data_IF_431844871376
#
_entry.id   IF_431844871376
#
_cell.length_a   1.000
_cell.length_b   1.000
_cell.length_c   1.000
_cell.angle_alpha   90.00
_cell.angle_beta   90.00
_cell.angle_gamma   90.00
#
_symmetry.space_group_name_H-M   'P 1'
#
loop_
_entity.id
_entity.type
_entity.pdbx_description
1 polymer ?
#
# COMPACT_ATOMS: atom_id res chain seq x y z
N UNK A 1 -7.05 -23.46 13.74
CA UNK A 1 -5.97 -22.62 12.70
C UNK A 1 -5.75 -23.49 11.33
N UNK A 2 -6.51 -23.89 10.30
CA UNK A 2 -5.96 -24.75 9.31
C UNK A 2 -4.82 -23.69 8.77
N UNK A 3 -4.21 -25.01 8.05
CA UNK A 3 -3.12 -24.66 7.64
C UNK A 3 -3.16 -24.08 6.15
N UNK A 4 -3.20 -22.59 6.16
CA UNK A 4 -3.79 -22.07 4.65
C UNK A 4 -1.95 -21.86 3.85
N UNK A 5 -2.43 -22.52 2.63
CA UNK A 5 -1.09 -23.15 1.83
C UNK A 5 -0.74 -21.56 1.70
N UNK A 6 0.49 -21.01 2.40
CA UNK A 6 0.86 -19.91 2.23
C UNK A 6 1.91 -20.55 0.70
N UNK A 7 1.95 -19.69 -0.01
CA UNK A 7 2.66 -19.50 -1.66
C UNK A 7 3.85 -18.49 -1.42
N UNK A 8 4.90 -19.06 -2.01
CA UNK A 8 5.82 -18.20 -2.22
C UNK A 8 5.71 -17.36 -3.29
N UNK A 9 6.16 -15.82 -2.85
CA UNK A 9 5.76 -14.45 -3.89
C UNK A 9 6.43 -14.91 -5.67
N UNK A 10 7.90 -16.03 -5.67
CA UNK A 10 7.86 -16.11 -6.90
C UNK A 10 7.59 -17.16 -7.46
N UNK A 11 6.49 -18.00 -7.05
CA UNK A 11 6.00 -18.83 -7.20
C UNK A 11 4.38 -18.59 -7.81
N UNK A 12 4.73 -17.76 -7.13
CA UNK A 12 3.03 -16.65 -7.78
C UNK A 12 3.17 -15.51 -8.72
N UNK A 13 4.34 -14.89 -8.79
CA UNK A 13 4.87 -13.70 -10.49
C UNK A 13 5.22 -14.99 -11.14
N UNK A 14 5.42 -16.39 -11.19
CA UNK A 14 5.62 -17.05 -12.05
C UNK A 14 5.12 -17.68 -12.80
N UNK A 15 3.43 -17.94 -11.97
CA UNK A 15 2.38 -17.84 -12.83
C UNK A 15 1.52 -16.83 -13.89
N UNK A 16 1.85 -15.88 -13.37
CA UNK A 16 1.48 -14.73 -14.20
C UNK A 16 2.61 -14.72 -15.51
N UNK A 17 3.60 -15.33 -15.83
CA UNK A 17 4.40 -14.97 -16.31
C UNK A 17 5.64 -13.93 -16.39
N UNK A 18 5.54 -13.27 -14.77
CA UNK A 18 6.68 -12.37 -14.44
C UNK A 18 7.44 -13.01 -13.86
N UNK A 19 8.70 -13.88 -14.10
CA UNK A 19 9.83 -14.63 -14.15
C UNK A 19 10.80 -13.83 -14.86
N UNK A 20 10.73 -12.84 -13.84
CA UNK A 20 12.11 -11.82 -14.66
C UNK A 20 12.17 -11.07 -13.51
N UNK A 21 13.80 -11.14 -12.85
CA UNK A 21 14.38 -10.42 -11.42
C UNK A 21 13.47 -8.91 -12.35
N UNK A 22 13.72 -8.35 -13.31
CA UNK A 22 12.66 -6.95 -13.62
C UNK A 22 11.56 -6.61 -13.32
N UNK A 23 11.40 -5.62 -13.07
CA UNK A 23 9.59 -5.19 -12.41
C UNK A 23 9.22 -4.62 -14.19
N UNK A 24 10.23 -4.69 -15.13
CA UNK A 24 9.92 -4.06 -16.51
C UNK A 24 8.91 -4.73 -17.00
N UNK A 25 8.84 -5.85 -16.62
CA UNK A 25 7.63 -6.89 -17.33
C UNK A 25 6.30 -6.90 -16.70
N UNK A 26 6.15 -6.06 -15.86
CA UNK A 26 4.94 -6.08 -14.61
C UNK A 26 4.05 -4.89 -15.61
N UNK A 27 2.72 -5.38 -16.55
CA UNK A 27 1.99 -4.74 -17.08
C UNK A 27 1.66 -3.67 -16.34
N UNK A 28 1.91 -2.16 -16.47
CA UNK A 28 1.37 -0.77 -16.35
C UNK A 28 -0.20 -0.79 -16.23
N UNK A 29 -0.84 -1.42 -15.13
CA UNK A 29 -2.38 -1.30 -14.85
C UNK A 29 -2.94 0.32 -15.41
N UNK A 30 -3.48 0.69 -16.83
CA UNK A 30 -4.08 1.80 -16.41
C UNK A 30 -5.43 2.03 -15.70
N UNK A 31 -4.79 2.44 -14.21
CA UNK A 31 -5.76 2.95 -13.49
C UNK A 31 -6.58 4.13 -13.74
N UNK A 32 -7.80 3.70 -13.99
CA UNK A 32 -8.88 5.60 -13.50
C UNK A 32 -8.01 6.25 -12.63
N UNK A 33 -8.18 7.22 -13.40
CA UNK A 33 -7.81 8.40 -12.54
C UNK A 33 -9.10 9.19 -12.13
N UNK A 34 -9.02 9.14 -10.41
CA UNK A 34 -10.23 10.38 -9.63
C UNK A 34 -9.75 11.46 -9.34
N UNK A 35 -10.32 12.43 -9.85
CA UNK A 35 -9.82 13.99 -9.25
C UNK A 35 -10.86 14.16 -7.80
N UNK A 36 -9.38 14.15 -6.98
CA UNK A 36 -9.68 14.67 -5.86
C UNK A 36 -9.91 16.59 -5.79
N UNK A 37 -11.17 16.54 -4.84
CA UNK A 37 -11.01 18.13 -4.92
C UNK A 37 -10.46 18.40 -3.73
N UNK A 38 -9.81 19.78 -3.59
CA UNK A 38 -9.27 20.44 -2.90
C UNK A 38 -10.01 20.75 -1.63
N UNK A 39 -11.03 20.92 -1.42
CA UNK A 39 -11.68 21.13 -0.25
C UNK A 39 -12.47 20.00 0.41
N UNK A 40 -12.23 18.59 -0.18
CA UNK A 40 -12.28 17.15 0.53
C UNK A 40 -11.73 17.17 1.49
N UNK A 41 -12.82 17.01 2.88
CA UNK A 41 -12.37 17.03 4.34
C UNK A 41 -11.20 15.78 4.58
N UNK A 42 -11.42 14.45 4.43
CA UNK A 42 -11.07 13.40 4.21
C UNK A 42 -9.70 13.38 3.72
N UNK A 43 -9.76 14.10 2.57
CA UNK A 43 -8.27 14.54 1.61
C UNK A 43 -7.23 15.19 2.38
N UNK A 44 -8.10 16.32 3.09
CA UNK A 44 -7.19 17.37 3.86
C UNK A 44 -6.58 16.60 5.26
N UNK A 45 -7.60 16.04 6.01
CA UNK A 45 -7.15 15.36 6.89
C UNK A 45 -5.77 14.31 6.55
N UNK A 46 -6.19 13.13 5.73
CA UNK A 46 -4.67 12.29 5.58
C UNK A 46 -3.57 13.42 5.61
N UNK A 47 -3.83 14.73 4.19
CA UNK A 47 -2.40 15.42 4.34
C UNK A 47 -1.58 15.70 5.73
N UNK A 48 -2.94 16.56 6.08
CA UNK A 48 -2.05 16.98 7.62
C UNK A 48 -1.71 15.76 8.66
N UNK A 49 -1.97 14.30 8.20
CA UNK A 49 -1.55 13.12 8.92
C UNK A 49 -0.08 12.43 8.15
N UNK A 50 -0.39 12.79 7.37
CA UNK A 50 1.26 12.91 6.16
C UNK A 50 2.38 13.37 6.75
N UNK A 51 1.88 14.96 6.69
CA UNK A 51 3.06 16.23 6.87
C UNK A 51 3.43 16.07 8.19
N UNK A 52 2.63 15.73 9.06
CA UNK A 52 2.54 15.39 10.49
C UNK A 52 3.64 14.19 10.92
N UNK A 53 3.28 13.15 10.41
CA UNK A 53 4.60 12.22 9.97
C UNK A 53 5.49 12.24 9.54
N UNK A 54 5.79 13.20 8.78
CA UNK A 54 7.18 13.72 7.82
C UNK A 54 8.20 14.18 8.60
N UNK A 55 6.86 15.94 9.62
CA UNK A 55 7.65 16.26 10.53
C UNK A 55 8.12 15.14 11.32
N UNK A 56 7.47 14.77 12.51
CA UNK A 56 8.00 14.18 13.34
C UNK A 56 9.14 13.10 13.00
N UNK A 57 9.43 12.12 11.56
CA UNK A 57 10.44 11.93 12.11
C UNK A 57 11.75 12.51 10.91
N UNK A 58 11.64 13.52 10.45
CA UNK A 58 12.96 14.91 10.58
C UNK A 58 13.57 15.32 12.00
N UNK A 59 12.97 14.80 13.20
CA UNK A 59 13.45 14.69 14.17
C UNK A 59 14.22 13.51 14.49
N UNK A 60 13.87 12.65 14.36
CA UNK A 60 14.32 11.24 14.60
C UNK A 60 15.79 10.69 14.39
N UNK A 61 17.07 10.26 15.00
CA UNK A 61 18.14 9.98 14.83
C UNK A 61 17.76 8.86 13.69
N UNK A 62 19.36 8.41 13.20
CA UNK A 62 19.51 7.23 11.77
C UNK A 62 19.44 5.95 12.01
N UNK A 63 19.26 5.73 13.24
CA UNK A 63 19.39 4.20 14.18
C UNK A 63 18.58 3.02 13.15
N UNK A 64 17.50 3.37 12.49
CA UNK A 64 17.13 2.01 11.93
C UNK A 64 16.22 2.91 10.48
N UNK A 65 16.96 3.39 9.57
CA UNK A 65 16.58 3.54 8.43
C UNK A 65 15.13 2.78 7.63
N UNK A 66 15.30 1.50 7.76
CA UNK A 66 14.31 0.42 7.04
C UNK A 66 13.01 0.91 8.16
N UNK A 67 13.23 0.49 9.38
CA UNK A 67 11.87 0.79 10.19
C UNK A 67 11.26 2.24 9.87
N UNK A 68 12.09 3.43 10.15
CA UNK A 68 11.01 4.38 10.02
C UNK A 68 10.47 4.80 8.03
N UNK A 69 11.44 3.89 7.09
CA UNK A 69 11.31 3.72 5.89
C UNK A 69 9.85 3.18 5.87
N UNK A 70 9.66 2.26 6.46
CA UNK A 70 8.25 1.14 6.51
C UNK A 70 7.01 1.89 7.14
N UNK A 71 7.70 2.83 8.29
CA UNK A 71 6.66 3.99 8.93
C UNK A 71 5.76 4.75 8.26
N UNK A 72 6.69 5.22 7.02
CA UNK A 72 6.57 6.16 5.92
C UNK A 72 5.11 5.24 4.76
N UNK A 73 5.91 4.40 4.07
CA UNK A 73 4.85 3.29 3.34
C UNK A 73 3.56 2.98 4.50
N UNK A 74 3.15 2.69 5.49
CA UNK A 74 2.29 2.59 5.85
C UNK A 74 1.00 3.66 6.29
N UNK A 75 2.02 5.14 6.43
CA UNK A 75 1.12 5.82 7.12
C UNK A 75 1.02 6.59 4.89
N UNK A 76 1.02 6.63 4.49
CA UNK A 76 0.83 6.72 2.98
C UNK A 76 -0.09 6.32 2.57
N UNK A 77 -0.07 4.74 3.26
CA UNK A 77 -1.24 3.40 2.82
C UNK A 77 -2.28 3.92 3.14
N UNK A 78 -2.35 4.19 4.27
CA UNK A 78 -3.34 4.05 5.24
C UNK A 78 -4.46 5.73 4.91
N UNK A 79 -3.51 6.44 4.69
CA UNK A 79 -4.32 7.57 3.89
C UNK A 79 -4.76 7.50 2.14
N UNK A 80 -4.18 6.55 1.97
CA UNK A 80 -4.67 6.67 0.27
C UNK A 80 -5.79 5.49 0.29
N UNK A 81 -6.27 4.56 1.52
CA UNK A 81 -7.50 3.73 1.44
C UNK A 81 -8.64 4.70 1.79
N UNK A 82 -8.67 5.52 2.90
CA UNK A 82 -9.37 6.55 3.33
C UNK A 82 -10.17 7.14 2.33
N UNK A 83 -8.75 7.44 1.50
CA UNK A 83 -9.24 8.58 0.41
C UNK A 83 -9.97 7.81 -0.86
N UNK A 84 -9.74 6.56 -1.23
CA UNK A 84 -10.56 6.14 -1.73
C UNK A 84 -11.66 5.26 -1.27
N UNK A 85 -11.76 4.86 0.07
CA UNK A 85 -12.96 4.42 0.56
C UNK A 85 -13.85 5.52 0.18
N UNK A 86 -13.91 6.82 0.45
CA UNK A 86 -14.23 8.05 0.17
C UNK A 86 -15.04 8.32 -1.28
N UNK A 87 -14.18 7.93 -2.31
CA UNK A 87 -14.26 8.25 -3.54
C UNK A 87 -14.47 7.37 -4.12
N UNK A 88 -14.88 5.90 -3.99
CA UNK A 88 -15.55 4.91 -4.57
C UNK A 88 -16.60 4.83 -3.54
N UNK A 89 -16.99 4.44 -2.35
CA UNK A 89 -18.12 4.43 -1.18
C UNK A 89 -18.01 2.78 -1.62
N UNK A 90 -16.75 2.02 -1.15
CA UNK A 90 -16.61 1.22 -0.79
C UNK A 90 -15.49 0.83 0.57
N UNK A 91 -15.96 -0.31 0.82
CA UNK A 91 -15.44 -0.45 2.14
C UNK A 91 -14.18 -1.43 1.52
N UNK A 92 -12.85 -0.88 1.91
CA UNK A 92 -11.63 -1.52 1.79
C UNK A 92 -10.98 -1.71 3.51
N UNK A 93 -10.18 -3.09 3.70
CA UNK A 93 -9.61 -3.29 4.70
C UNK A 93 -8.06 -3.66 4.22
N UNK A 94 -7.29 -3.22 5.00
CA UNK A 94 -5.76 -3.69 5.39
C UNK A 94 -5.36 -4.91 6.15
N UNK A 95 -4.76 -5.77 5.96
CA UNK A 95 -4.85 -7.11 6.70
C UNK A 95 -3.23 -7.40 6.85
N UNK A 96 -2.22 -7.04 7.22
CA UNK A 96 -0.99 -7.71 7.12
C UNK A 96 -0.89 -8.63 6.97
N UNK A 97 -0.69 -9.32 5.95
CA UNK A 97 -0.19 -10.73 5.96
C UNK A 97 1.15 -10.82 5.69
N UNK A 98 1.52 -12.44 6.28
CA UNK A 98 3.16 -12.32 6.53
C UNK A 98 4.00 -13.68 5.23
N UNK A 99 2.81 -14.13 4.53
CA UNK A 99 2.62 -14.51 3.39
C UNK A 99 1.48 -14.58 2.19
N UNK A 100 1.68 -15.03 0.92
CA UNK A 100 0.76 -14.63 0.29
C UNK A 100 -0.89 -15.65 0.13
N UNK A 101 -1.56 -15.16 0.44
CA UNK A 101 -2.91 -15.94 0.24
C UNK A 101 -3.95 -15.98 -0.99
N UNK A 102 -4.45 -16.35 -1.55
CA UNK A 102 -5.09 -16.08 -2.31
C UNK A 102 -5.68 -17.36 -3.44
N UNK A 103 -6.97 -17.85 -3.48
CA UNK A 103 -6.84 -18.90 -4.52
C UNK A 103 -7.56 -18.38 -5.91
N UNK A 104 -7.28 -18.35 -7.42
CA UNK A 104 -7.62 -18.31 -7.93
C UNK A 104 -8.95 -18.07 -8.37
N UNK A 105 -9.81 -16.99 -8.82
CA UNK A 105 -11.16 -16.57 -8.73
C UNK A 105 -11.56 -16.81 -10.60
#
# INVERSE_FOLDING_TARGET
MTKEDFKDLNEVLVKYDLDSDSIDFIPLFSLPIYEIQDENKIFKCCMEEILSKLHSYRTLQPDSLEFMRNEYVVALLHASIHIIMDITNKELSMHPQYGIVGKES
#
